data_IF_998475658828
#
_entry.id   IF_998475658828
#
_cell.length_a   1.000
_cell.length_b   1.000
_cell.length_c   1.000
_cell.angle_alpha   90.00
_cell.angle_beta   90.00
_cell.angle_gamma   90.00
#
_symmetry.space_group_name_H-M   'P 1'
#
loop_
_entity.id
_entity.type
_entity.pdbx_description
1 polymer ?
#
# COMPACT_ATOMS: atom_id res chain seq x y z
N UNK A 1 11.41 1.02 34.15
CA UNK A 1 10.34 0.69 33.32
C UNK A 1 10.13 1.35 32.30
N UNK A 2 9.69 2.36 32.55
CA UNK A 2 9.65 3.86 31.15
C UNK A 2 10.67 4.24 30.81
N UNK A 3 11.81 4.51 31.49
CA UNK A 3 12.55 5.67 30.87
C UNK A 3 13.92 4.49 29.83
N UNK A 4 13.76 2.90 30.55
CA UNK A 4 14.49 2.16 29.73
C UNK A 4 14.15 1.44 28.34
N UNK A 5 12.58 1.68 28.38
CA UNK A 5 12.35 1.12 27.25
C UNK A 5 12.91 2.02 26.39
N UNK A 6 12.60 3.81 26.43
CA UNK A 6 13.23 5.02 25.71
C UNK A 6 14.17 4.61 24.85
N UNK A 7 15.36 3.78 25.97
CA UNK A 7 16.62 4.03 24.91
C UNK A 7 17.00 3.19 24.33
N UNK A 8 15.66 1.96 24.30
CA UNK A 8 16.27 0.50 23.18
C UNK A 8 15.61 0.73 22.28
N UNK A 9 14.32 1.22 22.05
CA UNK A 9 13.43 0.97 21.21
C UNK A 9 14.10 2.44 20.40
N UNK A 10 14.55 3.49 21.02
CA UNK A 10 15.11 4.39 20.09
C UNK A 10 15.79 4.12 19.02
N UNK A 11 16.77 3.41 19.42
CA UNK A 11 17.88 3.09 19.16
C UNK A 11 17.96 1.64 18.01
N UNK A 12 16.69 1.03 17.96
CA UNK A 12 16.79 0.63 16.80
C UNK A 12 15.69 0.77 15.68
N UNK A 13 14.97 1.86 15.78
CA UNK A 13 14.03 2.72 15.54
C UNK A 13 15.27 3.69 14.62
N UNK A 14 16.13 4.31 14.85
CA UNK A 14 17.19 5.30 14.46
C UNK A 14 17.96 4.35 14.07
N UNK A 15 18.13 3.71 13.68
CA UNK A 15 19.40 2.72 12.70
C UNK A 15 18.28 2.01 11.88
N UNK A 16 16.77 1.49 11.84
CA UNK A 16 16.44 1.30 10.78
C UNK A 16 16.03 2.47 10.09
N UNK A 17 15.34 3.68 10.96
CA UNK A 17 15.07 4.76 9.48
C UNK A 17 16.63 5.53 9.26
N UNK A 18 17.53 5.30 9.71
CA UNK A 18 19.08 5.77 8.74
C UNK A 18 19.88 4.97 7.83
N UNK A 19 19.24 3.68 8.14
CA UNK A 19 18.85 2.34 6.63
C UNK A 19 18.68 3.56 5.44
N UNK A 20 17.35 3.93 6.22
CA UNK A 20 16.75 4.60 4.68
C UNK A 20 17.79 5.83 4.56
N UNK A 21 19.12 5.37 3.70
CA UNK A 21 19.76 6.29 3.13
C UNK A 21 18.80 7.06 2.21
N UNK A 22 18.88 8.48 1.73
CA UNK A 22 18.97 8.86 0.07
C UNK A 22 19.21 8.19 -0.89
N UNK A 23 19.44 7.29 -0.90
CA UNK A 23 20.00 6.52 -2.51
C UNK A 23 18.86 5.26 -2.39
N UNK A 24 17.99 5.10 -3.33
CA UNK A 24 18.08 5.99 -4.97
C UNK A 24 16.64 6.22 -5.31
N UNK A 25 16.47 7.65 -4.84
CA UNK A 25 15.20 8.15 -5.25
C UNK A 25 15.56 8.97 -6.66
N UNK A 26 15.21 7.35 -7.71
CA UNK A 26 15.69 7.59 -9.13
C UNK A 26 13.99 7.25 -9.38
N UNK A 27 12.95 7.61 -9.05
CA UNK A 27 12.02 7.46 -9.94
C UNK A 27 11.22 8.03 -10.99
N UNK A 28 11.41 7.32 -12.42
CA UNK A 28 11.25 7.93 -13.63
C UNK A 28 9.58 9.00 -13.93
N UNK A 29 8.76 8.94 -12.97
CA UNK A 29 7.74 8.83 -12.75
C UNK A 29 7.07 10.55 -11.67
N UNK A 30 6.72 11.70 -12.56
CA UNK A 30 6.89 13.13 -11.88
C UNK A 30 5.58 12.98 -11.16
N UNK A 31 4.20 12.21 -11.50
CA UNK A 31 3.01 12.65 -10.63
C UNK A 31 3.27 12.16 -8.93
N UNK A 32 3.25 11.08 -8.74
CA UNK A 32 3.62 10.96 -7.07
C UNK A 32 4.57 11.76 -6.53
N UNK A 33 5.94 12.25 -6.77
CA UNK A 33 6.64 13.23 -6.82
C UNK A 33 6.03 14.66 -6.46
N UNK A 34 5.37 15.11 -7.37
CA UNK A 34 4.31 15.81 -7.03
C UNK A 34 3.57 16.12 -5.53
N UNK A 35 2.55 15.15 -5.86
CA UNK A 35 1.27 15.33 -4.65
C UNK A 35 2.33 14.57 -3.74
N UNK A 36 3.37 13.90 -3.76
CA UNK A 36 3.89 13.76 -2.10
C UNK A 36 4.75 14.71 -1.55
N UNK A 37 5.30 15.54 -2.42
CA UNK A 37 5.95 16.60 -2.30
C UNK A 37 5.13 18.00 -1.70
N UNK A 38 3.88 17.89 -2.13
CA UNK A 38 2.59 18.66 -1.94
C UNK A 38 2.14 18.01 -0.15
N UNK A 39 2.53 17.19 0.22
CA UNK A 39 1.57 16.58 1.41
C UNK A 39 3.11 17.06 2.24
N UNK A 40 4.39 16.49 2.00
CA UNK A 40 5.42 16.80 3.11
C UNK A 40 5.28 18.49 3.50
N UNK A 41 4.90 19.24 2.22
CA UNK A 41 4.56 20.87 2.16
C UNK A 41 3.48 20.94 2.86
N UNK A 42 2.17 20.39 3.04
CA UNK A 42 1.09 20.66 3.70
C UNK A 42 1.24 20.35 5.13
N UNK A 43 2.14 19.11 5.22
CA UNK A 43 2.35 18.83 6.80
C UNK A 43 3.12 19.71 7.40
N UNK A 44 4.12 20.60 7.05
CA UNK A 44 4.73 21.70 7.43
C UNK A 44 4.16 23.25 8.11
N UNK A 45 2.80 23.44 7.34
CA UNK A 45 2.36 24.26 7.53
C UNK A 45 0.95 24.38 8.40
N UNK A 46 0.47 22.68 8.41
CA UNK A 46 -0.73 22.63 9.24
C UNK A 46 -0.70 22.85 10.86
N UNK A 47 -1.46 23.26 11.23
CA UNK A 47 -1.53 22.87 13.01
C UNK A 47 -1.01 21.79 13.53
N UNK A 48 0.24 22.06 14.89
CA UNK A 48 0.24 20.62 14.63
C UNK A 48 -0.91 19.64 15.49
N UNK A 49 -0.74 18.28 14.85
CA UNK A 49 -1.57 16.96 14.89
C UNK A 49 -0.99 16.09 15.31
N UNK A 50 -1.18 15.14 16.73
CA UNK A 50 -0.69 13.72 16.44
C UNK A 50 -1.85 12.91 15.65
N UNK A 51 -3.07 13.04 15.81
CA UNK A 51 -3.58 12.41 15.34
C UNK A 51 -3.85 12.12 13.43
N UNK A 52 -3.41 13.48 13.34
CA UNK A 52 -3.76 13.77 11.82
C UNK A 52 -2.42 12.99 11.54
N UNK A 53 -1.40 12.80 12.04
CA UNK A 53 -0.05 11.76 11.78
C UNK A 53 -0.40 10.61 11.43
N UNK A 54 -1.28 9.37 12.50
CA UNK A 54 -1.79 9.03 12.32
C UNK A 54 -2.71 8.26 11.16
N UNK A 55 -3.97 9.45 10.93
CA UNK A 55 -4.65 9.40 9.55
C UNK A 55 -3.37 9.17 8.71
N UNK A 56 -2.46 10.34 8.19
CA UNK A 56 -1.19 9.50 7.20
C UNK A 56 -0.48 8.51 7.25
N UNK A 57 -0.11 8.17 8.81
CA UNK A 57 -0.06 6.60 8.53
C UNK A 57 -0.91 5.28 7.92
N UNK A 58 -1.80 5.46 8.09
CA UNK A 58 -3.51 4.91 7.79
C UNK A 58 -3.23 5.01 6.13
N UNK A 59 -3.26 6.19 5.93
CA UNK A 59 -3.23 6.48 4.25
C UNK A 59 -2.52 5.90 3.73
N UNK A 60 -1.35 5.54 3.82
CA UNK A 60 -0.30 4.97 3.41
C UNK A 60 -0.02 3.75 3.11
N UNK A 61 -0.30 3.14 4.42
CA UNK A 61 -0.87 1.67 4.56
C UNK A 61 -2.11 1.53 3.22
N UNK A 62 -2.95 2.65 3.28
CA UNK A 62 -4.09 1.81 2.37
C UNK A 62 -3.70 1.88 1.00
N UNK A 63 -2.87 3.10 0.52
CA UNK A 63 -2.13 3.17 -0.47
C UNK A 63 -1.30 1.79 -0.68
N UNK A 64 -0.76 1.35 0.02
CA UNK A 64 0.09 -0.45 0.12
C UNK A 64 -0.89 -1.49 -0.05
N UNK A 65 -2.33 -1.27 0.58
CA UNK A 65 -3.33 -2.45 0.51
C UNK A 65 -3.85 -2.36 -1.29
N UNK A 66 -3.77 -1.26 -1.45
CA UNK A 66 -4.65 -0.80 -2.67
C UNK A 66 -3.60 -1.37 -4.00
N UNK A 67 -2.20 -0.67 -4.12
CA UNK A 67 -1.42 -1.70 -5.04
C UNK A 67 -1.61 -2.74 -4.98
N UNK A 68 -1.47 -3.58 -3.57
CA UNK A 68 -1.14 -5.34 -3.94
C UNK A 68 -2.87 -5.87 -4.14
N UNK A 69 -3.86 -5.35 -3.99
CA UNK A 69 -4.95 -5.48 -4.89
C UNK A 69 -5.17 -5.38 -6.69
N UNK A 70 -4.60 -4.46 -6.76
CA UNK A 70 -3.99 -3.87 -7.89
C UNK A 70 -3.51 -5.20 -8.71
N UNK A 71 -2.24 -5.56 -8.30
CA UNK A 71 -1.02 -6.31 -8.80
C UNK A 71 -1.74 -7.94 -8.46
N UNK A 72 -2.37 -7.96 -7.11
CA UNK A 72 -2.30 -9.56 -7.04
C UNK A 72 -3.13 -9.98 -7.77
N UNK A 73 -4.76 -9.03 -7.39
CA UNK A 73 -6.34 -9.68 -7.03
C UNK A 73 -6.84 -9.30 -8.39
N UNK A 74 -6.43 -7.82 -8.59
CA UNK A 74 -7.28 -7.48 -10.28
C UNK A 74 -7.31 -7.67 -11.68
N UNK A 75 -8.10 -8.20 -12.05
CA UNK A 75 -8.18 -8.86 -13.61
C UNK A 75 -7.86 -7.62 -14.48
N UNK A 76 -7.27 -8.12 -15.58
CA UNK A 76 -7.04 -7.12 -16.44
C UNK A 76 -6.80 -7.44 -18.02
N UNK A 77 -7.11 -6.47 -18.66
CA UNK A 77 -6.86 -6.83 -20.46
C UNK A 77 -6.70 -5.46 -20.62
N UNK A 78 -6.04 -5.79 -22.22
CA UNK A 78 -5.80 -4.66 -23.17
C UNK A 78 -7.05 -3.83 -22.85
N UNK A 79 -8.52 -3.97 -22.81
CA UNK A 79 -9.38 -3.42 -23.50
C UNK A 79 -10.15 -3.12 -22.12
N UNK A 80 -9.55 -3.34 -20.95
CA UNK A 80 -10.13 -3.11 -19.84
C UNK A 80 -10.45 -1.91 -19.38
N UNK A 81 -11.64 -0.86 -18.66
CA UNK A 81 -11.83 0.12 -18.39
C UNK A 81 -11.64 0.85 -17.23
N UNK A 82 -11.39 0.13 -16.13
CA UNK A 82 -11.52 0.24 -14.96
C UNK A 82 -9.50 0.93 -14.71
N UNK A 83 -8.36 0.54 -15.68
CA UNK A 83 -7.48 1.56 -15.89
C UNK A 83 -7.64 2.85 -16.49
N UNK A 84 -8.13 2.95 -17.39
CA UNK A 84 -8.25 3.85 -17.89
C UNK A 84 -9.03 5.14 -17.11
N UNK A 85 -9.99 4.43 -16.10
CA UNK A 85 -10.57 5.55 -15.09
C UNK A 85 -9.44 5.91 -13.74
N UNK A 86 -8.94 4.88 -13.45
CA UNK A 86 -7.58 5.49 -12.29
C UNK A 86 -6.14 5.86 -12.83
N UNK A 87 -6.17 6.06 -13.76
CA UNK A 87 -4.86 7.06 -14.39
C UNK A 87 -5.87 8.22 -15.04
N UNK A 88 -6.84 8.46 -15.18
CA UNK A 88 -7.66 9.62 -15.60
C UNK A 88 -7.28 10.81 -14.66
N UNK A 89 -7.87 12.13 -14.53
CA UNK A 89 -7.65 13.31 -13.54
C UNK A 89 -9.01 12.74 -12.47
N UNK A 90 -8.87 12.49 -11.27
CA UNK A 90 -9.34 12.66 -9.90
C UNK A 90 -10.73 13.90 -10.06
N UNK A 91 -11.56 13.15 -10.08
CA UNK A 91 -12.40 14.18 -9.84
C UNK A 91 -12.96 14.30 -8.40
N UNK A 92 -12.33 15.42 -7.61
CA UNK A 92 -12.72 15.76 -6.27
C UNK A 92 -14.02 16.25 -5.72
N UNK A 93 -14.78 16.71 -7.01
CA UNK A 93 -16.45 16.69 -6.06
C UNK A 93 -17.01 15.11 -6.22
N UNK A 94 -16.66 14.30 -6.98
CA UNK A 94 -16.68 12.65 -6.38
C UNK A 94 -16.43 12.27 -5.71
N UNK A 95 -15.15 12.58 -5.36
CA UNK A 95 -14.52 11.91 -3.99
C UNK A 95 -15.40 12.46 -2.83
N UNK A 96 -15.27 13.68 -2.40
CA UNK A 96 -16.21 14.74 -1.67
C UNK A 96 -17.57 14.37 -1.30
N UNK A 97 -18.61 13.63 -2.23
CA UNK A 97 -19.81 13.03 -2.42
C UNK A 97 -19.77 11.73 -2.02
N UNK A 98 -18.64 11.17 -2.16
CA UNK A 98 -18.53 9.42 -1.49
C UNK A 98 -19.31 9.54 -0.13
N UNK A 99 -19.82 8.44 -0.06
CA UNK A 99 -20.89 7.82 1.28
C UNK A 99 -20.10 7.55 2.59
N UNK A 100 -18.22 6.98 1.95
CA UNK A 100 -17.94 6.41 2.87
C UNK A 100 -17.01 7.70 3.05
N UNK A 101 -16.52 8.55 2.58
CA UNK A 101 -16.10 9.95 2.69
C UNK A 101 -16.82 10.55 3.87
N UNK A 102 -17.80 10.66 3.55
CA UNK A 102 -18.81 11.52 4.98
C UNK A 102 -19.07 10.74 5.44
N UNK A 103 -19.01 9.47 6.13
CA UNK A 103 -18.88 8.60 7.13
C UNK A 103 -17.05 8.34 7.64
N UNK A 104 -16.49 8.99 7.14
CA UNK A 104 -15.23 8.60 7.57
C UNK A 104 -15.20 9.15 8.87
N UNK A 105 -14.83 8.71 9.80
CA UNK A 105 -14.58 8.43 11.19
C UNK A 105 -14.03 9.69 11.50
N UNK A 106 -12.88 10.25 10.72
CA UNK A 106 -12.15 11.77 11.37
C UNK A 106 -12.84 12.57 10.61
N UNK A 107 -13.34 12.66 9.11
CA UNK A 107 -13.65 13.80 8.58
C UNK A 107 -14.47 14.24 8.81
N UNK A 108 -15.53 13.11 9.68
CA UNK A 108 -16.86 13.90 9.98
C UNK A 108 -17.06 14.24 11.32
N UNK A 109 -15.81 14.13 12.22
CA UNK A 109 -16.07 14.82 13.29
C UNK A 109 -14.86 16.00 13.70
N UNK A 110 -13.74 15.88 12.83
CA UNK A 110 -12.75 16.54 13.22
C UNK A 110 -13.08 18.21 13.77
N UNK A 111 -13.90 18.69 12.59
CA UNK A 111 -14.35 19.80 12.90
C UNK A 111 -14.90 20.67 14.22
N UNK A 112 -15.55 19.40 15.12
CA UNK A 112 -16.07 19.22 16.29
C UNK A 112 -14.67 19.41 17.29
N UNK A 113 -13.76 18.57 16.96
CA UNK A 113 -12.35 18.48 17.97
C UNK A 113 -12.14 20.09 18.05
N UNK A 114 -11.74 20.18 16.64
CA UNK A 114 -10.71 21.74 15.87
C UNK A 114 -11.48 22.68 16.84
N UNK A 115 -12.79 22.88 16.91
CA UNK A 115 -14.12 24.20 17.59
C UNK A 115 -13.75 23.97 18.70
N UNK A 116 -13.83 23.05 19.84
CA UNK A 116 -13.21 22.79 21.23
C UNK A 116 -12.06 23.26 21.68
N UNK A 117 -10.56 23.40 20.61
CA UNK A 117 -9.41 23.71 20.61
C UNK A 117 -8.80 24.64 20.03
N UNK A 118 -10.16 24.69 19.63
CA UNK A 118 -9.72 27.00 19.18
C UNK A 118 -9.14 27.12 17.59
N UNK A 119 -9.33 25.86 16.94
CA UNK A 119 -8.62 25.39 16.02
C UNK A 119 -9.18 25.88 14.67
N UNK A 120 -8.33 25.80 13.38
CA UNK A 120 -9.56 25.85 12.39
C UNK A 120 -10.09 24.88 11.28
N UNK A 121 -11.21 25.19 11.37
CA UNK A 121 -12.44 24.51 11.09
C UNK A 121 -12.48 24.00 9.51
N UNK A 122 -11.49 24.34 8.79
CA UNK A 122 -11.70 23.94 6.88
C UNK A 122 -10.13 22.76 6.97
N UNK A 123 -11.01 21.70 7.16
CA UNK A 123 -10.02 20.42 7.25
C UNK A 123 -10.06 20.00 5.52
N UNK A 124 -9.15 20.03 4.63
CA UNK A 124 -9.53 19.76 3.86
C UNK A 124 -8.58 18.21 3.68
N UNK A 125 -9.44 17.44 2.94
CA UNK A 125 -8.50 15.96 2.39
C UNK A 125 -7.32 16.35 1.30
N UNK A 126 -6.09 15.60 1.69
CA UNK A 126 -5.06 15.90 0.66
C UNK A 126 -5.22 15.40 -0.24
N UNK A 127 -4.38 15.61 -1.45
CA UNK A 127 -4.63 15.04 -2.63
C UNK A 127 -4.55 13.74 -2.91
N UNK A 128 -3.43 13.27 -1.99
CA UNK A 128 -2.95 11.40 -1.87
C UNK A 128 -4.14 11.16 -1.05
N UNK A 129 -5.21 11.28 0.19
CA UNK A 129 -6.46 10.79 0.82
C UNK A 129 -7.15 10.94 -0.28
N UNK A 130 -7.26 11.52 -1.17
CA UNK A 130 -8.09 11.94 -1.92
C UNK A 130 -8.30 10.62 -2.77
N UNK A 131 -7.27 10.64 -3.80
CA UNK A 131 -6.79 9.87 -4.72
C UNK A 131 -6.94 8.07 -4.46
N UNK A 132 -6.66 8.06 -3.10
CA UNK A 132 -6.62 6.72 -2.21
C UNK A 132 -8.48 6.61 -2.52
N UNK A 133 -9.07 7.35 -1.65
CA UNK A 133 -10.81 7.05 -2.19
C UNK A 133 -11.12 7.13 -3.56
N UNK A 134 -10.39 7.63 -4.72
CA UNK A 134 -10.95 7.70 -6.37
C UNK A 134 -10.53 6.59 -6.35
N UNK A 135 -9.28 5.75 -6.03
CA UNK A 135 -9.41 4.91 -6.84
C UNK A 135 -9.78 3.41 -6.10
N UNK A 136 -10.20 3.30 -5.13
CA UNK A 136 -10.86 2.61 -3.76
C UNK A 136 -12.61 2.43 -4.92
N UNK A 137 -12.78 3.82 -4.92
CA UNK A 137 -14.53 3.78 -5.49
C UNK A 137 -14.32 3.36 -6.92
N UNK A 138 -12.94 2.89 -7.77
CA UNK A 138 -13.35 2.40 -8.94
C UNK A 138 -13.13 0.89 -8.91
N UNK A 139 -12.24 0.36 -7.87
CA UNK A 139 -11.74 -1.22 -7.61
C UNK A 139 -12.88 -1.70 -6.97
N UNK A 140 -13.41 -1.40 -6.05
CA UNK A 140 -14.57 -2.08 -5.11
C UNK A 140 -15.99 -1.68 -5.61
N UNK A 141 -16.65 -2.94 -6.14
CA UNK A 141 -18.20 -2.30 -5.87
C UNK A 141 -18.52 -1.76 -4.61
N UNK A 142 -19.49 -0.68 -4.94
CA UNK A 142 -20.15 0.57 -4.19
C UNK A 142 -20.66 0.98 -5.03
N UNK A 143 -22.03 1.93 -4.05
CA UNK A 143 -23.16 2.72 -5.24
C UNK A 143 -22.72 3.26 -5.83
N UNK A 144 -21.45 3.62 -6.02
CA UNK A 144 -21.12 4.68 -7.67
C UNK A 144 -21.12 3.94 -8.65
N UNK A 145 -21.11 2.45 -8.43
CA UNK A 145 -20.84 1.48 -9.54
C UNK A 145 -21.79 0.41 -9.42
N UNK A 146 -22.98 1.02 -8.96
CA UNK A 146 -24.20 0.51 -9.57
C UNK A 146 -24.29 -1.07 -8.89
N UNK A 147 -23.60 -0.74 -7.18
CA UNK A 147 -23.77 -1.96 -6.15
C UNK A 147 -23.64 -1.37 -5.62
N UNK A 148 -25.43 -1.32 -4.60
CA UNK A 148 -25.29 -0.52 -2.96
C UNK A 148 -25.34 -1.66 -2.25
N UNK A 149 -25.54 -2.63 -2.20
CA UNK A 149 -25.23 -3.20 -1.27
C UNK A 149 -24.16 -3.82 -0.48
N UNK A 150 -22.89 -3.46 -1.32
CA UNK A 150 -21.46 -3.13 -1.17
C UNK A 150 -21.27 -1.54 -1.09
N UNK A 151 -19.75 -1.98 -0.27
CA UNK A 151 -19.63 -0.63 0.49
C UNK A 151 -17.54 -0.64 -0.28
N UNK A 152 -16.99 0.70 0.17
CA UNK A 152 -15.67 0.41 0.06
C UNK A 152 -14.69 -0.23 1.56
N UNK A 153 -13.12 -0.96 1.38
CA UNK A 153 -12.66 -1.02 2.58
C UNK A 153 -12.30 -0.19 3.51
N UNK A 154 -12.80 -0.64 4.74
CA UNK A 154 -12.50 0.63 6.10
C UNK A 154 -11.16 1.44 5.84
N UNK A 155 -11.03 2.29 5.40
CA UNK A 155 -9.50 3.35 5.22
C UNK A 155 -9.42 3.02 6.92
N UNK A 156 -9.93 3.43 7.69
CA UNK A 156 -10.26 3.91 8.96
C UNK A 156 -9.12 2.82 9.70
N UNK A 157 -8.99 1.37 9.33
CA UNK A 157 -8.04 0.25 10.24
C UNK A 157 -7.03 0.70 10.53
N UNK A 158 -6.04 0.70 11.32
CA UNK A 158 -4.74 0.67 11.45
C UNK A 158 -4.41 -0.95 11.57
N UNK A 159 -3.37 -1.21 10.55
CA UNK A 159 -2.46 -2.57 10.78
C UNK A 159 -2.03 -2.54 12.34
N UNK A 160 -1.93 -4.30 12.21
CA UNK A 160 -1.41 -5.12 13.51
C UNK A 160 0.01 -5.38 13.32
N UNK A 161 0.27 -4.32 14.04
CA UNK A 161 2.19 -4.75 13.76
C UNK A 161 2.46 -6.35 14.05
N UNK A 162 1.49 -7.07 14.56
CA UNK A 162 1.61 -8.44 14.41
C UNK A 162 1.28 -9.33 13.32
N UNK A 163 0.45 -9.39 12.83
CA UNK A 163 -0.26 -9.52 11.32
C UNK A 163 0.44 -8.68 10.07
N UNK A 164 1.35 -9.74 9.65
CA UNK A 164 2.12 -8.60 8.54
C UNK A 164 1.18 -8.87 7.35
N UNK A 165 -0.01 -9.63 7.68
CA UNK A 165 -0.89 -9.48 6.26
C UNK A 165 -1.74 -8.14 5.99
N UNK A 166 -1.57 -7.96 7.21
CA UNK A 166 -2.75 -6.46 7.53
C UNK A 166 -2.17 -5.24 7.34
N UNK A 167 -0.78 -5.11 6.47
CA UNK A 167 -0.26 -4.11 6.01
C UNK A 167 -0.74 -4.03 3.88
N UNK A 168 -0.63 -5.28 3.70
CA UNK A 168 -0.59 -6.08 2.13
C UNK A 168 -2.36 -6.02 1.97
N UNK A 169 -3.13 -6.55 2.97
CA UNK A 169 -4.68 -7.06 2.85
C UNK A 169 -5.58 -6.05 3.75
N UNK A 170 -6.98 -5.75 3.02
CA UNK A 170 -8.19 -5.62 3.97
C UNK A 170 -8.62 -6.46 4.58
N UNK A 171 -8.81 -6.60 6.09
CA UNK A 171 -9.62 -7.31 6.41
C UNK A 171 -11.01 -7.74 5.62
N UNK A 172 -11.35 -9.41 5.76
CA UNK A 172 -12.43 -9.68 5.39
C UNK A 172 -13.90 -9.09 5.49
N UNK A 173 -14.17 -9.16 5.01
CA UNK A 173 -15.78 -7.97 4.62
C UNK A 173 -16.58 -8.70 3.41
N UNK A 174 -17.65 -9.19 4.09
CA UNK A 174 -18.64 -9.55 3.04
C UNK A 174 -19.29 -8.78 1.91
N UNK A 175 -19.02 -7.16 2.26
CA UNK A 175 -19.79 -6.38 1.67
C UNK A 175 -18.41 -5.55 0.88
N UNK A 176 -17.11 -5.92 1.25
CA UNK A 176 -16.31 -5.66 0.47
C UNK A 176 -15.58 -6.49 -0.54
N UNK A 177 -15.69 -6.31 -2.08
CA UNK A 177 -15.49 -6.88 -3.47
C UNK A 177 -15.61 -6.13 -4.50
N UNK A 178 -13.99 -6.45 -5.06
CA UNK A 178 -13.29 -5.84 -6.00
C UNK A 178 -14.83 -6.11 -7.05
N UNK A 179 -14.65 -5.14 -8.50
CA UNK A 179 -15.38 -4.90 -9.16
C UNK A 179 -15.65 -6.51 -10.00
N UNK A 180 -16.40 -6.85 -11.07
CA UNK A 180 -15.83 -7.62 -11.99
C UNK A 180 -15.66 -7.16 -13.32
N UNK A 181 -14.56 -7.78 -13.80
CA UNK A 181 -14.19 -7.13 -15.23
C UNK A 181 -14.34 -7.81 -16.22
N UNK A 182 -14.85 -7.28 -17.53
CA UNK A 182 -14.42 -8.31 -18.31
C UNK A 182 -13.67 -8.03 -19.66
N UNK A 183 -13.48 -8.26 -20.58
CA UNK A 183 -12.48 -8.35 -21.54
C UNK A 183 -13.62 -8.50 -22.44
N UNK A 184 -13.73 -7.62 -23.35
CA UNK A 184 -14.51 -7.77 -24.42
C UNK A 184 -13.85 -8.33 -25.66
N UNK A 185 -12.34 -8.17 -26.13
CA UNK A 185 -12.11 -8.15 -27.54
C UNK A 185 -10.19 -8.99 -27.60
N UNK A 186 -10.44 -9.15 -26.11
CA UNK A 186 -8.66 -9.13 -25.64
C UNK A 186 -8.37 -10.44 -24.84
N UNK A 187 -7.66 -10.70 -24.31
CA UNK A 187 -7.50 -12.06 -23.18
C UNK A 187 -7.49 -11.12 -21.84
N UNK A 188 -8.54 -11.75 -21.03
CA UNK A 188 -8.48 -11.36 -19.86
C UNK A 188 -7.39 -12.65 -18.72
N UNK A 189 -6.57 -11.45 -18.26
CA UNK A 189 -5.88 -12.15 -17.32
C UNK A 189 -6.30 -11.96 -16.33
N UNK A 190 -5.92 -13.06 -14.99
CA UNK A 190 -6.28 -12.80 -13.57
C UNK A 190 -6.08 -11.92 -12.48
N UNK A 191 -4.62 -11.44 -13.23
CA UNK A 191 -3.95 -10.28 -12.05
C UNK A 191 -2.66 -9.61 -13.56
N UNK A 192 -2.54 -8.16 -13.05
CA UNK A 192 -0.97 -7.68 -13.25
C UNK A 192 0.14 -8.74 -13.78
N UNK A 193 0.21 -9.31 -12.57
CA UNK A 193 1.33 -10.10 -12.90
C UNK A 193 1.11 -11.13 -13.72
N UNK A 194 0.29 -12.13 -13.96
CA UNK A 194 0.04 -12.97 -15.61
C UNK A 194 0.12 -12.08 -16.57
N UNK A 195 -0.43 -10.72 -16.44
CA UNK A 195 -0.36 -10.11 -17.61
C UNK A 195 1.00 -9.74 -18.25
N UNK A 196 1.84 -9.23 -17.05
CA UNK A 196 3.24 -9.24 -17.37
C UNK A 196 3.82 -10.42 -17.80
N UNK A 197 3.99 -11.57 -17.24
CA UNK A 197 4.24 -13.13 -17.67
C UNK A 197 3.80 -13.26 -19.04
N UNK A 198 2.72 -13.03 -19.55
CA UNK A 198 2.16 -12.73 -20.90
C UNK A 198 3.13 -12.21 -21.98
N UNK A 199 3.40 -11.19 -21.18
CA UNK A 199 4.31 -10.24 -22.88
C UNK A 199 5.65 -11.28 -23.16
N UNK A 200 5.82 -11.45 -22.20
CA UNK A 200 7.51 -12.42 -22.43
C UNK A 200 7.21 -13.52 -23.68
N UNK A 201 8.33 -13.81 -24.13
CA UNK A 201 8.37 -14.90 -25.22
C UNK A 201 7.93 -16.05 -24.88
N UNK A 202 6.64 -17.22 -25.33
CA UNK A 202 6.24 -18.28 -25.30
C UNK A 202 6.76 -18.75 -24.18
N UNK A 203 8.14 -19.60 -25.20
CA UNK A 203 9.11 -20.62 -24.41
C UNK A 203 9.33 -20.59 -23.33
N UNK A 204 8.97 -18.79 -22.94
CA UNK A 204 9.94 -18.59 -21.29
C UNK A 204 8.64 -18.50 -20.24
N UNK A 205 7.24 -18.23 -20.75
CA UNK A 205 6.36 -18.08 -19.62
C UNK A 205 6.03 -19.24 -19.00
N UNK A 206 6.08 -20.04 -19.48
CA UNK A 206 6.39 -21.38 -18.23
C UNK A 206 6.64 -21.42 -17.42
N UNK A 207 8.76 -21.19 -17.35
CA UNK A 207 9.52 -21.10 -16.49
C UNK A 207 9.30 -20.25 -15.53
N UNK A 208 8.98 -18.55 -16.03
CA UNK A 208 8.54 -17.92 -15.26
C UNK A 208 7.06 -18.04 -14.47
N UNK A 209 6.41 -18.66 -15.09
CA UNK A 209 5.14 -19.02 -14.19
C UNK A 209 5.57 -19.73 -13.32
N UNK A 210 6.55 -20.65 -13.52
CA UNK A 210 6.74 -22.17 -12.40
C UNK A 210 7.81 -21.23 -10.87
N UNK A 211 8.56 -20.59 -11.40
CA UNK A 211 9.45 -19.64 -10.43
C UNK A 211 8.44 -18.58 -9.69
N UNK A 212 7.73 -17.82 -10.70
CA UNK A 212 6.91 -17.80 -9.46
C UNK A 212 6.11 -18.31 -8.58
N UNK A 213 5.33 -19.53 -8.84
CA UNK A 213 4.58 -20.13 -8.15
C UNK A 213 5.46 -20.62 -6.55
N UNK A 214 6.80 -20.97 -6.85
CA UNK A 214 7.55 -21.11 -6.26
C UNK A 214 8.04 -19.95 -4.89
N UNK A 215 8.38 -19.09 -5.56
CA UNK A 215 8.06 -17.69 -4.86
C UNK A 215 6.58 -16.91 -3.64
N UNK A 216 5.35 -17.68 -4.49
CA UNK A 216 4.07 -17.49 -3.75
C UNK A 216 4.23 -18.13 -2.69
N UNK A 217 4.90 -19.83 -2.92
CA UNK A 217 5.03 -20.46 -2.38
C UNK A 217 5.43 -20.21 -0.62
N UNK A 218 6.68 -19.97 -1.13
CA UNK A 218 8.25 -19.33 -0.17
C UNK A 218 7.67 -18.15 0.84
N UNK A 219 6.94 -17.55 0.28
CA UNK A 219 6.00 -16.20 0.46
C UNK A 219 4.85 -16.58 2.26
N UNK A 220 4.37 -17.64 1.09
CA UNK A 220 3.20 -18.13 2.18
C UNK A 220 4.02 -18.97 3.62
N UNK A 221 5.12 -19.93 3.32
CA UNK A 221 5.67 -20.56 4.26
C UNK A 221 6.39 -19.50 5.03
N UNK A 222 7.27 -18.03 4.54
CA UNK A 222 7.88 -16.59 5.59
C UNK A 222 6.41 -16.44 6.53
N UNK A 223 5.45 -16.17 5.61
CA UNK A 223 4.26 -15.74 6.47
C UNK A 223 3.47 -16.26 7.72
N UNK A 224 3.86 -17.81 7.84
CA UNK A 224 2.99 -18.73 8.50
C UNK A 224 3.99 -18.92 9.51
N UNK A 225 5.87 -18.87 9.54
CA UNK A 225 6.73 -19.00 10.28
C UNK A 225 6.90 -17.64 11.20
N UNK A 226 6.50 -16.27 10.54
CA UNK A 226 6.75 -15.12 11.47
C UNK A 226 4.76 -15.18 12.53
N UNK A 227 4.20 -16.20 12.13
CA UNK A 227 2.81 -15.62 12.91
C UNK A 227 2.98 -16.81 13.68
N UNK A 228 3.63 -18.23 13.67
CA UNK A 228 4.01 -18.79 14.90
C UNK A 228 4.91 -17.98 15.75
N UNK A 229 5.92 -17.62 15.63
CA UNK A 229 7.00 -16.80 16.28
C UNK A 229 5.99 -15.87 17.30
N UNK A 230 4.82 -14.77 16.72
CA UNK A 230 4.01 -14.31 17.60
C UNK A 230 3.10 -15.08 18.48
N UNK A 231 2.75 -15.92 18.23
CA UNK A 231 1.80 -16.62 18.93
C UNK A 231 2.10 -17.07 19.76
N UNK A 232 3.59 -17.44 19.83
CA UNK A 232 4.30 -17.77 20.83
C UNK A 232 5.04 -16.32 21.75
N UNK A 233 4.88 -15.58 21.12
CA UNK A 233 5.31 -14.17 22.13
C UNK A 233 3.95 -13.96 22.77
N UNK A 234 2.91 -13.89 22.24
CA UNK A 234 1.19 -13.32 22.91
C UNK A 234 1.20 -14.36 24.02
N UNK A 235 1.48 -15.58 23.83
CA UNK A 235 1.31 -16.60 24.89
C UNK A 235 2.72 -16.11 26.26
N UNK A 236 3.91 -16.14 25.76
CA UNK A 236 4.77 -15.33 26.52
C UNK A 236 4.67 -14.31 27.41
N UNK A 237 3.88 -13.32 26.54
CA UNK A 237 3.10 -11.59 27.57
C UNK A 237 2.14 -11.96 27.90
N UNK A 238 1.59 -13.00 27.93
CA UNK A 238 0.24 -13.11 28.62
C UNK A 238 0.67 -13.67 30.34
N UNK A 239 0.07 -12.10 31.41
CA UNK A 239 0.60 -12.77 32.78
C UNK A 239 -0.21 -13.99 33.07
N UNK A 240 -0.92 -14.52 32.71
CA UNK A 240 -1.82 -15.68 33.03
C UNK A 240 -0.63 -16.47 32.89
N UNK A 241 0.43 -16.33 32.47
CA UNK A 241 1.51 -18.14 32.21
C UNK A 241 2.38 -17.13 32.61
N UNK A 242 2.84 -16.37 32.98
CA UNK A 242 4.26 -15.97 34.16
C UNK A 242 5.06 -16.72 34.86
N UNK A 243 4.20 -17.44 35.30
CA UNK A 243 4.35 -18.89 36.43
C UNK A 243 4.00 -19.73 36.06
N UNK A 244 4.00 -19.98 34.83
CA UNK A 244 3.54 -21.40 34.09
C UNK A 244 5.04 -22.44 34.11
N UNK A 245 4.57 -23.83 34.28
CA UNK A 245 5.82 -24.35 33.76
C UNK A 245 6.34 -24.63 32.37
N UNK A 246 5.34 -24.59 31.91
CA UNK A 246 5.82 -24.92 29.96
C UNK A 246 6.46 -23.36 29.61
N UNK A 247 6.67 -22.32 30.55
CA UNK A 247 7.11 -21.34 30.35
C UNK A 247 8.26 -21.18 30.00
N UNK A 248 9.33 -22.38 30.13
CA UNK A 248 10.91 -22.65 30.05
C UNK A 248 11.01 -22.74 28.14
N UNK A 249 10.07 -24.25 27.86
CA UNK A 249 9.56 -25.07 26.87
C UNK A 249 9.36 -23.52 25.76
N UNK A 250 8.84 -22.87 26.06
CA UNK A 250 7.65 -21.27 25.35
C UNK A 250 9.03 -20.83 24.62
N UNK A 251 10.29 -20.35 25.58
CA UNK A 251 11.14 -19.94 25.30
C UNK A 251 12.15 -20.54 24.62
N UNK A 252 12.48 -21.60 24.65
CA UNK A 252 12.95 -22.81 23.60
C UNK A 252 12.26 -22.87 22.22
N UNK A 253 10.87 -23.15 22.00
CA UNK A 253 9.75 -23.14 21.00
C UNK A 253 10.02 -22.05 20.22
N UNK A 254 10.49 -20.94 20.59
CA UNK A 254 10.51 -19.41 20.22
C UNK A 254 11.84 -18.79 19.52
N UNK A 255 13.04 -19.29 20.05
CA UNK A 255 14.12 -19.62 19.52
C UNK A 255 14.52 -20.57 18.58
N UNK A 256 14.09 -22.15 18.44
CA UNK A 256 13.34 -22.81 17.19
C UNK A 256 12.49 -21.99 16.32
N UNK A 257 11.76 -21.49 16.91
CA UNK A 257 10.70 -20.93 15.50
C UNK A 257 11.53 -19.62 15.11
N UNK A 258 12.27 -18.43 15.66
CA UNK A 258 13.40 -17.77 14.76
C UNK A 258 14.42 -18.31 13.60
N UNK A 259 14.73 -19.65 14.01
CA UNK A 259 15.89 -20.17 13.48
C UNK A 259 15.27 -20.37 12.03
N UNK A 260 13.90 -21.25 12.24
CA UNK A 260 13.07 -21.03 11.09
C UNK A 260 12.65 -20.39 10.68
N UNK A 261 12.16 -19.38 11.02
CA UNK A 261 12.09 -17.95 10.49
C UNK A 261 12.78 -17.24 9.31
N UNK A 262 14.29 -17.37 9.67
CA UNK A 262 15.83 -17.21 9.20
C UNK A 262 16.06 -18.08 8.11
N UNK A 263 15.33 -18.95 8.54
CA UNK A 263 15.82 -20.02 7.48
C UNK A 263 14.15 -19.97 6.03
N UNK A 264 13.50 -19.52 6.23
CA UNK A 264 12.22 -19.44 5.48
C UNK A 264 12.66 -18.07 4.77
N UNK A 265 13.06 -16.97 5.46
CA UNK A 265 13.68 -15.90 4.77
C UNK A 265 14.56 -15.85 3.71
N UNK A 266 15.75 -16.53 4.25
CA UNK A 266 16.52 -16.55 2.91
C UNK A 266 15.98 -17.09 2.12
N UNK A 267 15.49 -18.13 1.82
CA UNK A 267 14.13 -19.15 1.15
C UNK A 267 13.80 -18.16 0.32
N UNK A 268 12.81 -17.60 0.89
CA UNK A 268 11.68 -16.24 0.34
C UNK A 268 13.01 -15.31 -0.71
N UNK A 269 13.79 -14.88 0.21
CA UNK A 269 14.74 -14.33 -0.71
C UNK A 269 15.45 -14.75 -2.38
N UNK A 270 16.03 -15.84 -1.81
CA UNK A 270 16.74 -16.66 -2.94
C UNK A 270 15.27 -17.27 -4.05
N UNK A 271 14.39 -17.76 -3.97
CA UNK A 271 13.31 -17.71 -4.59
C UNK A 271 12.65 -15.79 -5.56
N UNK A 272 12.47 -15.04 -4.60
CA UNK A 272 12.48 -14.21 -5.18
C UNK A 272 13.70 -13.53 -6.49
N UNK A 273 14.77 -13.70 -5.88
CA UNK A 273 15.67 -13.54 -7.17
C UNK A 273 15.99 -14.20 -8.10
N UNK A 274 15.58 -15.51 -8.29
CA UNK A 274 15.61 -15.96 -9.56
C UNK A 274 14.01 -16.08 -9.96
N UNK A 275 13.02 -15.58 -9.60
CA UNK A 275 11.74 -14.84 -10.34
C UNK A 275 12.25 -13.88 -10.95
N UNK A 276 13.07 -12.95 -10.32
CA UNK A 276 13.40 -11.16 -11.04
C UNK A 276 14.14 -11.62 -11.70
N UNK A 277 15.40 -12.59 -11.82
CA UNK A 277 16.28 -12.55 -12.47
C UNK A 277 15.68 -13.52 -14.00
N UNK A 278 14.77 -14.05 -14.00
CA UNK A 278 13.64 -14.55 -15.10
C UNK A 278 13.06 -13.92 -15.73
N UNK A 279 12.61 -12.80 -15.08
CA UNK A 279 11.65 -11.69 -15.59
C UNK A 279 12.94 -11.03 -16.38
N UNK A 280 13.87 -10.27 -15.87
CA UNK A 280 15.06 -9.59 -16.39
C UNK A 280 15.49 -10.10 -18.04
N UNK A 281 15.83 -11.72 -18.04
CA UNK A 281 16.43 -12.22 -19.06
C UNK A 281 14.86 -12.29 -20.04
N UNK A 282 13.83 -13.04 -19.77
CA UNK A 282 12.44 -12.32 -20.35
C UNK A 282 12.43 -11.56 -21.25
N UNK A 283 12.84 -9.98 -20.42
CA UNK A 283 12.76 -8.78 -21.21
C UNK A 283 14.00 -8.80 -22.25
N UNK A 284 14.96 -8.89 -21.81
CA UNK A 284 16.05 -8.18 -22.93
C UNK A 284 15.64 -10.14 -23.75
N UNK A 285 15.08 -10.99 -23.65
CA UNK A 285 14.37 -11.82 -24.88
C UNK A 285 13.69 -11.00 -25.63
N UNK A 286 12.70 -10.23 -25.31
CA UNK A 286 11.57 -9.77 -26.67
C UNK A 286 12.38 -9.07 -27.48
N UNK A 287 13.38 -8.40 -27.58
CA UNK A 287 14.46 -7.85 -28.30
C UNK A 287 14.17 -8.99 -29.68
N UNK A 288 14.70 -9.58 -30.10
CA UNK A 288 15.06 -10.90 -30.64
C UNK A 288 13.62 -12.05 -31.19
N UNK A 289 12.17 -11.86 -30.23
CA UNK A 289 11.49 -12.55 -30.17
C UNK A 289 9.99 -11.70 -30.35
N UNK A 290 10.03 -10.33 -30.62
CA UNK A 290 9.43 -9.52 -30.56
C UNK A 290 7.85 -10.06 -31.48
N UNK A 291 6.79 -9.59 -30.90
CA UNK A 291 5.22 -9.82 -31.05
C UNK A 291 4.71 -8.64 -30.96
N UNK A 292 3.92 -7.35 -32.08
CA UNK A 292 3.49 -6.70 -31.98
C UNK A 292 1.76 -6.93 -31.33
N UNK A 293 1.41 -8.36 -31.45
CA UNK A 293 0.16 -8.29 -31.08
C UNK A 293 -0.20 -8.12 -29.47
N UNK A 294 1.25 -8.42 -29.08
CA UNK A 294 1.11 -7.99 -27.46
C UNK A 294 1.70 -6.27 -26.88
N UNK A 295 1.51 -5.11 -27.78
CA UNK A 295 1.99 -4.05 -27.97
C UNK A 295 0.69 -3.12 -27.23
N UNK A 296 -0.56 -3.28 -27.47
CA UNK A 296 -1.93 -3.11 -26.45
C UNK A 296 -1.79 -3.20 -25.08
N UNK A 297 -1.42 -4.29 -24.83
CA UNK A 297 -1.46 -4.74 -23.39
C UNK A 297 -0.41 -4.50 -22.79
N UNK A 298 1.05 -4.28 -23.11
CA UNK A 298 1.75 -3.56 -23.08
C UNK A 298 1.95 -1.89 -22.63
N UNK A 299 0.97 -1.18 -23.33
CA UNK A 299 0.38 0.29 -23.29
C UNK A 299 -0.09 0.54 -22.23
N UNK A 300 -1.09 -0.40 -22.00
CA UNK A 300 -2.33 -0.40 -20.74
C UNK A 300 -1.54 -0.95 -19.23
N UNK A 301 -0.47 -1.72 -19.58
CA UNK A 301 0.25 -1.93 -17.87
C UNK A 301 1.42 -0.96 -17.70
N UNK A 302 1.95 -0.22 -19.03
CA UNK A 302 2.41 0.90 -18.82
C UNK A 302 2.09 1.76 -17.96
N UNK A 303 0.85 2.41 -18.07
CA UNK A 303 0.27 3.62 -17.65
C UNK A 303 -0.34 3.14 -16.20
N UNK A 304 -0.92 1.81 -16.20
CA UNK A 304 -1.18 1.32 -14.70
C UNK A 304 -0.37 1.09 -13.45
N UNK A 305 1.21 0.44 -14.09
CA UNK A 305 2.39 -0.03 -13.45
C UNK A 305 3.02 1.83 -13.14
N UNK A 306 2.75 2.65 -13.46
CA UNK A 306 3.10 4.37 -13.14
C UNK A 306 2.12 4.81 -12.49
N UNK A 307 0.68 4.38 -12.23
CA UNK A 307 0.17 4.63 -11.21
C UNK A 307 0.33 3.82 -10.33
N UNK A 308 0.78 2.53 -10.22
CA UNK A 308 0.88 2.09 -8.79
C UNK A 308 2.16 2.42 -8.29
N UNK A 309 3.13 2.56 -9.03
CA UNK A 309 4.22 3.31 -8.52
C UNK A 309 4.62 4.53 -7.92
N UNK A 310 3.31 5.78 -8.70
CA UNK A 310 3.20 7.03 -8.06
C UNK A 310 2.32 6.49 -6.45
N UNK A 311 1.82 5.79 -6.42
CA UNK A 311 0.93 5.21 -4.91
C UNK A 311 2.01 4.61 -4.31
N UNK A 312 3.20 3.91 -4.19
CA UNK A 312 4.06 3.30 -3.39
C UNK A 312 5.07 4.65 -3.23
N UNK A 313 5.21 5.68 -4.04
CA UNK A 313 5.59 7.25 -3.74
C UNK A 313 5.50 7.01 -2.48
N UNK A 314 3.82 7.61 -2.69
CA UNK A 314 2.82 8.56 -2.12
C UNK A 314 2.71 8.25 -1.05
N UNK A 315 2.77 6.40 -0.83
CA UNK A 315 2.41 6.18 1.10
C UNK A 315 4.26 6.44 1.73
N UNK A 316 5.44 6.24 1.14
CA UNK A 316 6.51 6.90 1.09
C UNK A 316 6.47 8.65 1.92
N UNK A 317 5.54 9.19 1.01
CA UNK A 317 5.49 10.44 1.32
C UNK A 317 4.85 10.71 2.78
N UNK A 318 3.57 9.91 2.43
CA UNK A 318 2.78 10.01 3.87
C UNK A 318 3.36 9.36 5.00
N UNK A 319 4.22 8.37 5.29
CA UNK A 319 4.92 7.87 5.98
C UNK A 319 6.14 8.97 6.77
N UNK A 320 6.79 9.70 5.90
CA UNK A 320 8.23 10.92 5.79
C UNK A 320 7.28 11.88 6.52
N UNK A 321 6.13 13.08 6.18
CA UNK A 321 5.20 13.41 6.54
C UNK A 321 4.70 13.05 7.91
N UNK A 322 4.33 12.13 8.06
CA UNK A 322 4.00 11.70 9.69
C UNK A 322 4.78 11.44 10.08
N UNK A 323 6.43 10.93 10.15
CA UNK A 323 7.42 10.92 11.21
C UNK A 323 7.80 12.32 11.31
N UNK A 324 7.98 13.41 10.38
CA UNK A 324 8.38 14.60 10.42
C UNK A 324 6.99 15.15 11.46
N UNK A 325 5.87 15.70 10.97
CA UNK A 325 4.59 16.02 11.95
C UNK A 325 4.31 15.58 13.57
N UNK A 326 5.29 14.01 13.37
CA UNK A 326 5.06 13.82 15.00
C UNK A 326 5.89 14.24 16.43
N UNK A 327 7.25 14.84 15.73
CA UNK A 327 7.58 15.44 16.75
C UNK A 327 6.82 16.76 17.19
N UNK A 328 5.96 17.35 16.23
CA UNK A 328 5.42 18.77 15.96
C UNK A 328 4.05 18.38 17.37
N UNK A 329 3.35 17.49 16.61
CA UNK A 329 2.71 16.80 17.17
C UNK A 329 2.30 15.85 18.71
N UNK A 330 3.23 15.17 18.86
CA UNK A 330 3.60 15.31 20.20
C UNK A 330 3.15 16.05 21.88
N UNK A 331 3.81 17.15 21.49
CA UNK A 331 2.94 18.14 22.94
C UNK A 331 1.85 18.66 22.99
N UNK A 332 0.97 17.99 21.85
CA UNK A 332 -0.62 18.25 21.89
C UNK A 332 -1.57 17.22 21.78
N UNK A 333 -1.24 16.10 22.14
CA UNK A 333 -1.52 14.79 22.19
C UNK A 333 -2.61 14.41 23.30
N UNK A 334 -2.45 15.32 24.36
CA UNK A 334 -2.97 15.46 26.06
C UNK A 334 -4.48 16.24 25.34
N UNK A 335 -4.21 17.82 24.26
CA UNK A 335 -5.16 18.31 23.84
C UNK A 335 -6.63 17.63 23.26
N UNK A 336 -5.84 16.78 22.21
CA UNK A 336 -6.16 16.29 21.59
C UNK A 336 -7.18 14.69 22.06
N UNK A 337 -6.60 14.61 22.98
CA UNK A 337 -7.40 13.20 23.94
C UNK A 337 -8.61 14.41 24.88
N UNK A 338 -8.68 15.72 25.09
CA UNK A 338 -9.13 16.37 26.05
C UNK A 338 -10.40 16.64 25.18
N UNK A 339 -10.14 17.11 24.04
CA UNK A 339 -10.85 17.56 22.69
C UNK A 339 -11.91 16.51 22.82
N UNK A 340 -11.20 15.36 22.56
CA UNK A 340 -12.42 13.99 22.21
C UNK A 340 -13.45 13.85 23.10
N UNK A 341 -12.57 13.82 24.21
CA UNK A 341 -13.75 13.36 25.70
C UNK A 341 -14.50 14.34 25.98
N UNK A 342 -14.34 15.66 25.96
CA UNK A 342 -15.39 16.56 25.78
C UNK A 342 -16.36 16.60 24.48
N UNK A 343 -16.36 16.55 23.27
CA UNK A 343 -16.62 16.32 22.27
C UNK A 343 -17.86 15.05 22.90
N UNK A 344 -17.29 13.92 23.20
CA UNK A 344 -18.50 12.68 23.53
C UNK A 344 -19.59 12.74 24.53
N UNK A 345 -18.83 14.29 25.14
CA UNK A 345 -19.88 14.62 26.52
C UNK A 345 -21.17 15.55 25.89
N UNK A 346 -21.09 15.90 24.37
CA UNK A 346 -21.99 17.26 24.18
C UNK A 346 -23.03 15.97 23.53
N UNK A 347 -24.34 17.11 24.10
CA UNK A 347 -25.80 16.48 23.66
C UNK A 347 -26.13 16.76 22.62
N UNK A 348 -25.27 17.48 21.63
CA UNK A 348 -25.74 18.09 20.58
C UNK A 348 -25.26 17.31 19.60
N UNK A 349 -24.77 16.33 19.46
CA UNK A 349 -24.19 15.07 18.42
C UNK A 349 -25.32 14.82 17.62
N UNK A 350 -25.39 14.32 16.34
CA UNK A 350 -26.18 13.64 15.46
C UNK A 350 -25.57 12.74 14.62
N UNK A 351 -26.51 12.02 14.34
CA UNK A 351 -26.03 10.21 13.68
C UNK A 351 -24.97 9.52 14.29
N UNK A 352 -24.39 9.42 13.87
CA UNK A 352 -22.97 8.54 13.92
C UNK A 352 -21.90 9.28 14.91
N UNK A 353 -22.02 10.64 15.23
CA UNK A 353 -20.85 11.32 15.05
C UNK A 353 -20.00 10.82 16.75
N UNK A 354 -21.19 10.41 17.90
CA UNK A 354 -20.26 9.69 19.18
C UNK A 354 -19.68 8.92 19.00
N UNK A 355 -20.16 7.64 18.12
CA UNK A 355 -19.66 6.54 17.72
C UNK A 355 -18.13 6.79 17.45
N UNK A 356 -18.38 7.74 16.31
CA UNK A 356 -17.18 7.96 15.49
C UNK A 356 -15.34 8.62 16.38
N UNK A 357 -16.20 9.60 17.20
CA UNK A 357 -15.47 9.95 18.04
C UNK A 357 -15.06 8.99 18.94
N UNK A 358 -15.42 8.19 19.41
CA UNK A 358 -15.04 7.04 20.20
C UNK A 358 -14.15 5.81 19.52
N UNK A 359 -14.21 6.16 18.13
CA UNK A 359 -13.17 5.04 17.55
C UNK A 359 -12.00 5.78 17.14
N UNK A 360 -12.40 7.35 16.81
CA UNK A 360 -10.73 8.53 16.81
C UNK A 360 -10.05 8.31 17.86
N UNK A 361 -10.83 8.21 18.93
CA UNK A 361 -9.82 8.29 20.76
C UNK A 361 -9.56 6.49 20.62
N UNK A 362 -9.67 5.63 20.48
CA UNK A 362 -9.14 4.63 20.53
C UNK A 362 -8.20 4.13 19.60
N UNK A 363 -8.34 4.68 17.98
CA UNK A 363 -7.59 4.77 17.06
C UNK A 363 -6.13 5.89 17.11
N UNK A 364 -6.75 6.51 17.99
CA UNK A 364 -5.30 7.68 18.67
C UNK A 364 -4.86 6.66 19.67
N UNK A 365 -5.09 6.11 20.62
CA UNK A 365 -4.57 5.38 21.67
C UNK A 365 -3.69 3.96 20.67
N UNK A 366 -3.76 3.83 20.07
CA UNK A 366 -3.46 2.57 19.15
C UNK A 366 -1.99 3.22 18.54
N UNK A 367 -2.78 4.00 17.67
CA UNK A 367 -1.50 4.55 16.81
C UNK A 367 -0.50 5.80 17.76
N UNK A 368 -0.80 6.02 18.89
CA UNK A 368 0.09 6.74 19.92
C UNK A 368 1.43 5.38 20.16
N UNK A 369 1.26 4.33 20.24
CA UNK A 369 1.74 3.18 20.64
C UNK A 369 2.25 2.80 19.70
N UNK A 370 2.15 2.43 18.43
CA UNK A 370 2.41 1.63 17.34
C UNK A 370 3.18 2.72 16.01
N UNK A 371 2.42 3.71 16.05
CA UNK A 371 3.16 4.28 14.73
C UNK A 371 4.10 4.42 13.93
N UNK A 372 5.38 4.38 15.30
CA UNK A 372 6.82 4.42 14.68
C UNK A 372 7.32 3.49 13.68
N UNK A 373 6.79 1.64 14.52
CA UNK A 373 6.99 0.48 14.15
C UNK A 373 6.24 0.39 12.90
N UNK A 374 5.31 1.40 12.62
CA UNK A 374 3.93 0.85 11.68
C UNK A 374 4.62 2.14 10.09
N UNK A 375 5.26 3.15 10.69
CA UNK A 375 6.29 3.71 9.27
C UNK A 375 7.31 2.57 9.27
N UNK A 376 7.91 2.23 9.76
CA UNK A 376 8.98 1.16 9.16
C UNK A 376 8.42 0.03 8.65
N UNK A 377 7.22 -0.70 9.20
CA UNK A 377 7.17 -2.01 8.04
C UNK A 377 6.41 -1.51 7.22
N UNK A 378 5.19 -0.24 6.99
CA UNK A 378 4.85 0.16 5.81
C UNK A 378 5.88 0.55 5.25
N UNK A 379 7.11 1.89 5.32
CA UNK A 379 7.98 1.91 3.85
C UNK A 379 8.57 1.06 3.77
N UNK A 380 8.84 -0.22 4.36
CA UNK A 380 9.59 -1.54 3.88
C UNK A 380 8.29 -2.06 3.03
N UNK A 381 6.91 -2.33 3.04
CA UNK A 381 6.40 -2.92 2.28
C UNK A 381 6.53 -1.97 0.69
N UNK A 382 6.06 -0.45 1.01
CA UNK A 382 5.91 0.01 0.03
C UNK A 382 7.38 0.19 -1.03
N UNK A 383 8.84 0.27 -0.38
CA UNK A 383 9.91 0.09 -0.97
C UNK A 383 9.86 -1.38 -1.58
N UNK A 384 9.11 -2.30 -1.10
CA UNK A 384 9.12 -3.83 -2.04
C UNK A 384 8.00 -3.61 -3.12
N UNK A 385 6.93 -2.78 -2.96
CA UNK A 385 5.82 -3.07 -4.26
C UNK A 385 6.79 -2.10 -4.90
N UNK A 386 7.82 -0.63 -4.77
CA UNK A 386 8.63 0.01 -5.71
C UNK A 386 9.73 -0.90 -6.90
N UNK A 387 10.36 -1.85 -5.84
CA UNK A 387 11.49 -2.78 -6.71
C UNK A 387 10.23 -3.70 -7.40
N UNK A 388 9.31 -4.32 -7.08
CA UNK A 388 8.71 -5.16 -8.09
C UNK A 388 7.74 -4.73 -9.15
N UNK A 389 7.30 -3.77 -8.90
CA UNK A 389 6.78 -2.36 -10.02
C UNK A 389 7.93 -2.52 -10.66
N UNK A 390 8.79 -2.01 -10.33
CA UNK A 390 10.63 -1.32 -11.72
C UNK A 390 10.78 -2.75 -12.53
N UNK A 391 10.23 -4.20 -11.96
CA UNK A 391 10.54 -5.62 -12.45
C UNK A 391 9.81 -5.52 -14.03
N UNK A 392 8.39 -5.27 -13.49
CA UNK A 392 7.03 -5.34 -14.17
C UNK A 392 7.63 -3.89 -15.01
N UNK A 393 8.06 -3.02 -15.18
CA UNK A 393 7.80 -1.93 -15.95
C UNK A 393 9.11 -2.63 -16.98
N UNK A 394 10.04 -3.30 -16.38
CA UNK A 394 11.40 -3.40 -17.87
C UNK A 394 10.93 -4.49 -18.54
N UNK A 395 9.81 -5.08 -18.15
CA UNK A 395 9.11 -6.29 -19.35
C UNK A 395 8.70 -5.50 -20.14
N UNK A 396 7.66 -4.57 -19.63
CA UNK A 396 6.37 -3.69 -20.42
C UNK A 396 7.40 -2.63 -21.18
N UNK A 397 8.22 -2.11 -21.03
CA UNK A 397 9.16 -0.89 -21.78
C UNK A 397 10.21 -1.81 -23.09
N UNK A 398 10.28 -3.05 -22.62
CA UNK A 398 11.33 -3.94 -24.01
C UNK A 398 10.19 -4.59 -24.82
N UNK A 399 8.31 -4.46 -24.52
CA UNK A 399 7.76 -4.62 -25.67
C UNK A 399 7.70 -3.48 -26.25
N UNK A 400 7.70 -2.27 -25.73
CA UNK A 400 7.19 -0.79 -26.26
C UNK A 400 8.31 -0.30 -26.90
N UNK A 401 9.56 -0.50 -26.67
CA UNK A 401 11.27 0.13 -27.25
C UNK A 401 10.92 -0.70 -28.61
N UNK A 402 10.69 -2.28 -28.32
CA UNK A 402 11.22 -2.91 -29.40
C UNK A 402 9.80 -3.04 -30.72
N UNK A 403 8.95 -2.34 -30.04
CA UNK A 403 7.87 -1.71 -31.07
C UNK A 403 7.94 -0.43 -31.68
N UNK A 404 8.64 0.53 -31.09
CA UNK A 404 9.28 1.43 -31.41
C UNK A 404 10.31 1.35 -32.66
N UNK A 405 11.31 0.37 -32.20
CA UNK A 405 12.41 -0.32 -33.03
C UNK A 405 12.07 -0.54 -34.31
N UNK A 406 11.17 -1.53 -34.57
CA UNK A 406 9.97 -2.06 -35.48
C UNK A 406 9.26 -0.87 -36.59
N UNK A 407 8.70 -0.15 -36.07
CA UNK A 407 8.28 1.48 -36.69
C UNK A 407 9.06 1.77 -37.55
N UNK A 408 10.20 1.95 -36.97
CA UNK A 408 11.31 3.28 -37.41
C UNK A 408 12.00 2.30 -38.50
N UNK A 409 12.28 1.06 -38.57
CA UNK A 409 13.02 -0.08 -39.53
C UNK A 409 11.76 0.44 -40.69
N UNK A 410 10.63 0.03 -40.69
CA UNK A 410 9.32 -0.35 -41.67
C UNK A 410 9.69 1.16 -41.97
N UNK A 411 9.57 2.16 -41.81
CA UNK A 411 9.30 4.08 -42.30
C UNK A 411 10.77 3.99 -43.05
N UNK A 412 12.03 3.30 -42.34
CA UNK A 412 13.20 3.38 -43.45
C UNK A 412 12.91 2.84 -44.55
N UNK A 413 12.06 1.87 -44.65
CA UNK A 413 12.35 0.56 -45.86
C UNK A 413 11.29 0.94 -46.53
N UNK A 414 10.36 1.46 -46.43
CA UNK A 414 9.35 2.04 -47.17
C UNK A 414 9.89 3.85 -47.77
N UNK A 415 10.83 4.59 -47.05
CA UNK A 415 11.47 5.54 -47.80
C UNK A 415 12.34 4.98 -48.87
N UNK A 416 13.08 4.40 -48.33
CA UNK A 416 14.12 3.78 -49.01
C UNK A 416 13.54 2.82 -50.89
N UNK A 417 12.07 2.65 -50.62
CA UNK A 417 11.68 1.88 -51.67
C UNK A 417 10.94 2.83 -52.36
N UNK A 418 11.28 4.44 -52.15
CA UNK A 418 10.41 5.17 -52.85
C UNK A 418 11.35 6.36 -53.66
N UNK A 419 12.51 6.25 -53.21
CA UNK A 419 13.83 6.73 -54.31
C UNK A 419 14.30 5.64 -55.17
#
# INVERSE_FOLDING_TARGET
>A
MFKEFKNKSYKLALITVLAISPLSLQATSSGGIIEGSSESSSAAIEDPSFEKQIVRINVGINLIRINTDILETMPVSADTTWVDEIISPMDYNAVNNLEDVKNDVYYSTVNITNLIQGKYLNIRMSPLEARLYWEASILYKNARNNNPDYKLPSMNQFPDITDTKSYTSFNEDEKVAIINVEATSSNLYNNVEAAVISLLPEDLQESVSSAKAEYDVSKEELDVAKSNIENIKAWLDDDANSDSDERAEKEEELEVSKAFEDEKSLAFDEKQSIYFELLASGAEAIESNFDESKVPLAQKLEHLLDAVDNNAIGALSMFAAAFTGMGRGYGVIDDEVKAMAIAQGLTTLIGNQKEFIIQRATRMGIGTLFAIPNIGIGSYYASAQLNKIGKYQDVVNAVLEAAEVAEEIAEETTKGAAE
#
